data_IF_768900939879
#
_entry.id   IF_768900939879
#
_cell.length_a   1.000
_cell.length_b   1.000
_cell.length_c   1.000
_cell.angle_alpha   90.00
_cell.angle_beta   90.00
_cell.angle_gamma   90.00
#
_symmetry.space_group_name_H-M   'P 1'
#
loop_
_entity.id
_entity.type
_entity.pdbx_description
1 polymer ?
#
# COMPACT_ATOMS: atom_id res chain seq x y z
N UNK A 1 13.19 -1.11 -28.48
CA UNK A 1 12.46 -0.77 -29.75
C UNK A 1 10.71 -0.99 -29.45
N UNK A 2 10.03 -1.27 -28.40
CA UNK A 2 8.77 -1.25 -28.00
C UNK A 2 8.53 0.24 -28.46
N UNK A 3 9.10 1.23 -27.65
CA UNK A 3 8.80 2.63 -27.08
C UNK A 3 9.19 3.36 -28.39
N UNK A 4 9.72 3.09 -29.80
CA UNK A 4 9.66 3.68 -31.01
C UNK A 4 8.83 3.38 -32.03
N UNK A 5 8.13 1.96 -31.83
CA UNK A 5 7.02 0.95 -32.33
C UNK A 5 5.85 2.08 -31.88
N UNK A 6 5.62 2.11 -30.03
CA UNK A 6 4.62 3.23 -29.56
C UNK A 6 4.51 4.38 -30.30
N UNK A 7 5.47 5.28 -30.44
CA UNK A 7 5.48 6.40 -31.19
C UNK A 7 5.26 6.76 -32.41
N UNK A 8 5.31 5.52 -33.02
CA UNK A 8 5.36 5.60 -35.16
C UNK A 8 3.47 5.19 -34.93
N UNK A 9 3.33 4.43 -34.23
CA UNK A 9 1.89 3.87 -34.11
C UNK A 9 0.69 4.39 -33.67
N UNK A 10 -0.65 5.51 -33.85
CA UNK A 10 -1.46 6.07 -33.42
C UNK A 10 -2.92 4.88 -32.83
N UNK A 11 -1.94 4.42 -31.48
CA UNK A 11 -2.73 3.13 -31.20
C UNK A 11 -2.70 2.80 -29.89
N UNK A 12 -3.51 2.44 -29.00
CA UNK A 12 -3.45 1.85 -28.07
C UNK A 12 -3.40 0.85 -28.00
N UNK A 13 -1.66 0.49 -27.10
CA UNK A 13 -1.40 -0.94 -26.92
C UNK A 13 -1.68 -0.90 -25.00
N UNK A 14 -1.92 -2.42 -25.40
CA UNK A 14 -2.28 -3.40 -24.15
C UNK A 14 -1.10 -4.34 -23.69
N UNK A 15 0.00 -3.99 -22.76
CA UNK A 15 0.83 -4.96 -22.57
C UNK A 15 0.92 -5.74 -21.01
N UNK A 16 0.98 -7.20 -21.12
CA UNK A 16 1.38 -7.92 -20.27
C UNK A 16 2.60 -8.28 -19.79
N UNK A 17 3.06 -7.88 -18.57
CA UNK A 17 4.38 -8.27 -17.91
C UNK A 17 3.98 -8.50 -16.58
N UNK A 18 5.01 -9.12 -16.15
CA UNK A 18 5.45 -9.82 -14.45
C UNK A 18 6.68 -8.69 -14.17
N UNK A 19 7.19 -8.26 -15.09
CA UNK A 19 8.48 -7.16 -14.97
C UNK A 19 7.59 -5.89 -14.47
N UNK A 20 8.08 -5.26 -13.21
CA UNK A 20 8.14 -3.69 -13.16
C UNK A 20 8.53 -2.47 -13.79
N UNK A 21 9.87 -2.92 -13.82
CA UNK A 21 10.66 -1.86 -14.74
C UNK A 21 10.00 -1.68 -15.76
N UNK A 22 9.85 -2.57 -16.81
CA UNK A 22 9.17 -2.57 -17.76
C UNK A 22 8.05 -1.96 -17.90
N UNK A 23 6.96 -2.57 -16.83
CA UNK A 23 5.77 -1.62 -16.62
C UNK A 23 5.73 0.18 -16.52
N UNK A 24 7.15 -0.02 -15.70
CA UNK A 24 7.32 1.31 -15.15
C UNK A 24 7.87 2.42 -16.34
N UNK A 25 8.53 1.96 -16.86
CA UNK A 25 9.33 2.26 -18.07
C UNK A 25 8.35 3.05 -19.14
N UNK A 26 7.74 1.93 -19.85
CA UNK A 26 7.10 1.62 -21.02
C UNK A 26 5.52 2.22 -20.93
N UNK A 27 4.46 1.74 -19.75
CA UNK A 27 3.38 2.28 -19.95
C UNK A 27 3.24 3.66 -19.64
N UNK A 28 2.10 4.18 -20.30
CA UNK A 28 0.99 5.73 -19.85
C UNK A 28 0.56 5.45 -18.54
N UNK A 29 0.06 4.21 -18.50
CA UNK A 29 -0.62 4.27 -17.17
C UNK A 29 -0.75 2.36 -16.84
N UNK A 30 -0.58 1.98 -15.75
CA UNK A 30 -0.45 0.84 -15.43
C UNK A 30 -1.61 0.11 -14.50
N UNK A 31 -2.74 -0.74 -15.03
CA UNK A 31 -3.09 -1.50 -14.26
C UNK A 31 -2.97 -2.90 -13.49
N UNK A 32 -2.73 -2.49 -12.33
CA UNK A 32 -2.10 -3.98 -11.36
C UNK A 32 -3.65 -4.53 -10.79
N UNK A 33 -3.63 -5.79 -11.21
CA UNK A 33 -4.68 -6.84 -11.08
C UNK A 33 -3.93 -7.73 -9.79
N UNK A 34 -4.92 -7.86 -9.44
CA UNK A 34 -4.44 -9.67 -8.37
C UNK A 34 -5.68 -10.15 -7.85
N UNK A 35 -5.65 -11.46 -8.69
CA UNK A 35 -6.99 -12.16 -8.37
C UNK A 35 -8.01 -11.75 -8.85
N UNK A 36 -7.81 -11.20 -9.91
CA UNK A 36 -9.38 -11.06 -10.83
C UNK A 36 -9.82 -9.80 -10.70
N UNK A 37 -9.02 -9.12 -9.69
CA UNK A 37 -9.84 -7.72 -9.09
C UNK A 37 -8.33 -6.49 -9.17
N UNK A 38 -8.98 -5.50 -9.77
CA UNK A 38 -8.55 -4.06 -10.18
C UNK A 38 -7.93 -3.89 -8.98
N UNK A 39 -6.50 -3.30 -8.60
CA UNK A 39 -5.62 -2.96 -7.32
C UNK A 39 -5.96 -1.97 -7.63
N UNK A 40 -5.20 -1.04 -8.94
CA UNK A 40 -5.39 0.12 -9.02
C UNK A 40 -5.03 0.30 -10.33
N UNK A 41 -5.08 1.38 -10.94
CA UNK A 41 -5.17 1.80 -12.15
C UNK A 41 -4.83 3.54 -12.59
N UNK A 42 -3.46 3.85 -12.51
CA UNK A 42 -2.94 5.04 -12.32
C UNK A 42 -1.52 5.02 -13.07
N UNK A 43 -1.09 6.39 -13.38
CA UNK A 43 0.04 6.60 -13.95
C UNK A 43 1.23 5.88 -12.99
N UNK A 44 2.04 5.28 -13.79
CA UNK A 44 3.20 4.67 -13.22
C UNK A 44 3.89 5.61 -11.62
N UNK A 45 4.14 6.98 -11.87
CA UNK A 45 4.35 7.94 -10.68
C UNK A 45 3.57 7.66 -9.73
N UNK A 46 2.27 7.48 -10.54
CA UNK A 46 1.24 7.65 -8.51
C UNK A 46 0.98 6.39 -8.56
N UNK A 47 1.30 5.49 -8.94
CA UNK A 47 1.01 3.74 -8.47
C UNK A 47 2.20 3.73 -7.77
N UNK A 48 3.49 4.06 -8.00
CA UNK A 48 4.57 4.31 -6.72
C UNK A 48 4.60 4.82 -5.96
N UNK A 49 4.08 6.28 -6.27
CA UNK A 49 4.09 7.52 -4.83
C UNK A 49 3.39 7.43 -4.18
N UNK A 50 1.84 6.96 -4.59
CA UNK A 50 0.53 6.90 -4.25
C UNK A 50 0.05 5.63 -3.72
N UNK A 51 0.34 4.47 -3.70
CA UNK A 51 -0.51 3.10 -3.70
C UNK A 51 -1.52 3.39 -2.75
N UNK A 52 -2.70 2.76 -3.58
CA UNK A 52 -3.94 2.81 -2.57
C UNK A 52 -4.48 1.48 -1.75
N UNK A 53 -3.11 0.69 -1.44
CA UNK A 53 -3.38 -0.52 -0.85
C UNK A 53 -2.20 -0.64 -0.55
N UNK A 54 -1.76 -1.90 0.45
CA UNK A 54 -0.69 -2.32 0.42
C UNK A 54 -0.23 -3.11 -0.29
N UNK A 55 -0.80 -4.29 -0.72
CA UNK A 55 -0.68 -4.92 -1.86
C UNK A 55 0.14 -4.04 -3.12
N UNK A 56 -0.39 -3.16 -3.41
CA UNK A 56 0.35 -1.73 -4.32
C UNK A 56 1.49 -1.80 -4.13
N UNK A 57 1.74 -1.48 -2.41
CA UNK A 57 3.17 -0.75 -1.96
C UNK A 57 4.13 -1.49 -2.44
N UNK A 58 3.93 -2.94 -1.53
CA UNK A 58 4.50 -3.56 -1.66
C UNK A 58 5.17 -4.35 -2.55
N UNK A 59 3.81 -4.84 -4.00
CA UNK A 59 4.01 -4.98 -5.36
C UNK A 59 5.46 -4.38 -6.09
N UNK A 60 5.07 -2.49 -6.15
CA UNK A 60 5.68 -2.12 -6.63
C UNK A 60 6.94 -0.76 -6.21
N UNK A 61 8.00 -1.68 -6.75
CA UNK A 61 9.01 -1.02 -6.34
C UNK A 61 10.42 -1.88 -6.42
N UNK A 62 11.58 -1.68 -6.51
CA UNK A 62 12.60 -3.02 -6.29
C UNK A 62 14.21 -1.83 -5.69
N UNK A 63 14.35 -2.24 -4.64
CA UNK A 63 13.72 -2.95 -3.26
C UNK A 63 12.67 -2.83 -3.49
N UNK A 64 12.01 -3.32 -2.10
CA UNK A 64 10.10 -3.47 -1.64
C UNK A 64 10.59 -2.12 -0.48
N UNK A 65 8.99 -1.80 -0.74
CA UNK A 65 8.88 -0.50 0.47
C UNK A 65 8.92 -2.02 1.83
N UNK A 66 9.64 -1.03 2.83
CA UNK A 66 9.55 -1.20 4.42
C UNK A 66 8.60 -1.28 5.13
N UNK A 67 7.91 -2.19 5.57
CA UNK A 67 6.02 -2.47 6.48
C UNK A 67 6.85 -2.02 7.86
N UNK A 68 6.49 -0.97 8.65
CA UNK A 68 6.48 -0.96 10.36
C UNK A 68 4.91 -0.92 10.87
N UNK A 69 4.46 -1.87 11.70
CA UNK A 69 3.57 -1.36 12.48
C UNK A 69 4.02 -0.55 13.29
N UNK A 70 2.78 0.65 13.56
CA UNK A 70 3.09 2.02 14.71
C UNK A 70 1.58 1.97 15.19
N UNK A 71 1.67 2.82 16.37
CA UNK A 71 0.63 3.47 17.06
C UNK A 71 0.72 4.64 16.24
N UNK A 72 -0.66 5.23 16.09
CA UNK A 72 -0.22 6.83 15.71
C UNK A 72 -1.39 7.95 16.26
N UNK A 73 -0.68 9.11 16.65
CA UNK A 73 -1.95 9.84 17.33
C UNK A 73 -1.49 11.11 15.75
N UNK A 74 -2.94 11.80 16.16
CA UNK A 74 -2.97 12.78 15.70
C UNK A 74 -3.23 14.31 16.77
N UNK A 75 -2.31 15.15 16.95
CA UNK A 75 -2.55 16.15 17.97
C UNK A 75 -1.37 17.24 16.97
N UNK A 76 -2.41 18.57 16.77
CA UNK A 76 -2.20 19.65 15.97
C UNK A 76 -2.11 20.38 14.65
N UNK A 77 -2.23 18.55 13.90
CA UNK A 77 -1.80 18.82 12.08
C UNK A 77 -0.38 17.86 12.46
N UNK A 78 0.18 17.34 13.70
CA UNK A 78 1.36 16.49 13.79
C UNK A 78 1.17 15.31 13.98
N UNK A 79 1.16 13.78 13.74
CA UNK A 79 1.20 12.76 13.08
C UNK A 79 2.20 12.26 14.41
N UNK A 80 2.12 11.62 15.70
CA UNK A 80 3.00 10.82 16.34
C UNK A 80 2.98 9.60 16.32
N UNK A 81 4.11 9.13 15.70
CA UNK A 81 4.17 7.41 15.36
C UNK A 81 5.22 6.86 16.82
N UNK A 82 4.58 5.97 17.07
CA UNK A 82 5.20 4.91 18.04
C UNK A 82 5.49 3.52 17.60
N UNK A 83 6.57 3.34 17.38
CA UNK A 83 6.88 1.91 16.70
C UNK A 83 7.48 1.04 17.80
N UNK A 84 7.60 -0.25 17.40
CA UNK A 84 8.35 -1.33 18.45
C UNK A 84 7.95 -1.11 19.48
N UNK A 85 6.61 -1.52 19.92
CA UNK A 85 6.18 -1.34 21.25
C UNK A 85 6.42 -0.23 21.76
N UNK A 86 6.87 1.14 21.29
CA UNK A 86 7.07 2.40 22.13
C UNK A 86 8.67 2.68 22.18
N UNK A 87 9.40 1.64 21.99
CA UNK A 87 10.95 2.20 21.98
C UNK A 87 11.71 3.13 21.00
N UNK A 88 10.81 3.13 19.86
CA UNK A 88 11.29 4.67 18.64
C UNK A 88 9.39 5.23 19.04
N UNK A 89 9.85 6.90 18.75
CA UNK A 89 9.22 7.74 18.93
C UNK A 89 9.24 8.66 17.59
N UNK A 90 8.59 8.68 16.94
CA UNK A 90 8.48 9.70 15.64
C UNK A 90 7.95 10.67 15.44
N UNK A 91 7.93 11.82 15.25
CA UNK A 91 7.10 12.70 14.48
C UNK A 91 7.20 13.45 13.09
N UNK A 92 5.87 12.73 12.75
CA UNK A 92 5.27 12.84 11.31
C UNK A 92 5.04 14.28 10.88
N UNK A 93 5.58 14.96 9.95
CA UNK A 93 4.62 16.56 9.25
C UNK A 93 4.13 15.77 7.83
N UNK A 94 2.97 15.53 8.03
CA UNK A 94 2.37 15.49 6.60
C UNK A 94 2.17 16.37 5.65
N UNK A 95 2.58 16.48 4.47
CA UNK A 95 2.73 17.44 3.42
C UNK A 95 1.15 18.30 2.94
N UNK A 96 0.19 17.01 3.11
CA UNK A 96 -1.18 17.71 2.98
C UNK A 96 -1.59 17.59 4.34
N UNK A 97 -2.83 18.25 4.26
CA UNK A 97 -3.91 18.00 5.30
C UNK A 97 -4.70 16.53 5.44
N UNK A 98 -3.72 15.76 6.26
CA UNK A 98 -4.11 14.72 6.56
C UNK A 98 -4.70 14.01 7.75
N UNK A 99 -6.05 14.11 8.33
CA UNK A 99 -6.54 13.88 9.54
C UNK A 99 -6.65 12.59 9.35
N UNK A 100 -5.93 11.50 10.40
CA UNK A 100 -6.03 10.36 10.87
C UNK A 100 -7.41 10.05 10.60
N UNK A 101 -8.43 10.84 11.71
CA UNK A 101 -9.94 9.89 11.92
C UNK A 101 -10.76 10.23 11.01
N UNK A 102 -10.39 11.47 9.63
CA UNK A 102 -11.46 11.40 8.56
C UNK A 102 -10.99 9.95 7.88
N UNK A 103 -9.34 9.81 7.30
CA UNK A 103 -9.39 9.04 7.02
C UNK A 103 -9.63 7.72 6.99
N UNK A 104 -9.83 7.13 8.69
CA UNK A 104 -10.29 5.69 8.84
C UNK A 104 -11.74 6.05 8.81
N UNK A 105 -12.47 6.41 8.88
CA UNK A 105 -14.29 7.40 9.05
C UNK A 105 -14.14 6.65 6.90
N UNK A 106 -13.53 7.09 6.39
CA UNK A 106 -13.89 7.18 5.28
C UNK A 106 -13.77 5.96 4.17
N UNK A 107 -12.62 5.47 4.51
CA UNK A 107 -12.32 4.24 4.50
C UNK A 107 -13.27 3.29 4.93
N UNK A 108 -13.96 3.52 6.17
CA UNK A 108 -14.76 2.24 6.97
C UNK A 108 -16.32 2.30 5.98
N UNK A 109 -16.43 3.83 5.49
CA UNK A 109 -17.68 4.19 4.86
C UNK A 109 -17.46 3.10 3.28
N UNK A 110 -16.05 3.45 2.46
CA UNK A 110 -15.88 3.31 1.19
C UNK A 110 -16.12 1.08 1.26
N UNK A 111 -15.85 0.61 2.34
CA UNK A 111 -15.60 -0.64 2.90
C UNK A 111 -16.79 -1.27 2.55
N UNK A 112 -17.72 -0.40 3.33
CA UNK A 112 -19.21 -0.79 4.06
C UNK A 112 -20.14 -0.79 2.59
N UNK A 113 -19.62 0.19 1.61
CA UNK A 113 -20.10 0.82 -0.25
C UNK A 113 -20.24 -0.35 -1.04
N UNK A 114 -18.60 -0.73 -0.55
CA UNK A 114 -18.31 -2.18 -1.65
C UNK A 114 -19.16 -3.16 -0.86
N UNK A 115 -18.95 -3.41 0.44
CA UNK A 115 -19.65 -4.88 0.74
C UNK A 115 -20.91 -4.83 0.12
N UNK A 116 -21.84 -3.81 0.78
CA UNK A 116 -23.01 -3.73 0.11
C UNK A 116 -23.04 -3.89 -1.70
N UNK A 117 -22.62 -3.51 -2.15
CA UNK A 117 -22.18 -3.40 -3.68
C UNK A 117 -22.13 -5.04 -4.45
N UNK A 118 -21.19 -5.52 -3.58
CA UNK A 118 -20.43 -6.69 -3.87
C UNK A 118 -21.98 -7.65 -3.36
N UNK A 119 -22.45 -7.48 -2.39
CA UNK A 119 -23.65 -8.55 -2.27
C UNK A 119 -25.21 -8.22 -2.90
N UNK A 120 -25.36 -7.27 -3.56
CA UNK A 120 -26.10 -6.60 -4.11
C UNK A 120 -26.24 -7.65 -5.29
N UNK A 121 -24.89 -7.63 -5.93
CA UNK A 121 -24.33 -8.15 -7.56
C UNK A 121 -24.48 -9.65 -7.27
N UNK A 122 -23.77 -10.55 -6.00
CA UNK A 122 -24.28 -11.84 -5.76
C UNK A 122 -25.01 -12.38 -5.73
N UNK A 123 -26.92 -11.67 -4.59
CA UNK A 123 -27.61 -11.79 -5.11
C UNK A 123 -28.67 -11.42 -6.45
N UNK A 124 -28.08 -11.10 -7.24
CA UNK A 124 -28.43 -10.93 -8.80
C UNK A 124 -28.12 -11.93 -9.63
N UNK A 125 -26.63 -12.22 -9.51
CA UNK A 125 -26.06 -13.20 -10.51
C UNK A 125 -25.85 -14.64 -9.98
N UNK A 126 -26.27 -14.79 -8.83
CA UNK A 126 -26.65 -16.28 -7.92
C UNK A 126 -25.15 -16.70 -7.87
N UNK A 127 -24.64 -15.92 -8.00
CA UNK A 127 -23.17 -16.18 -7.34
C UNK A 127 -22.91 -16.33 -5.97
N UNK A 128 -22.19 -17.48 -5.79
CA UNK A 128 -21.89 -17.98 -3.60
C UNK A 128 -20.27 -16.88 -3.83
N UNK A 129 -20.06 -15.99 -3.36
CA UNK A 129 -19.15 -15.24 -2.77
C UNK A 129 -18.15 -16.09 -2.70
N UNK A 130 -17.27 -16.85 -3.16
CA UNK A 130 -16.06 -17.15 -2.60
C UNK A 130 -15.07 -16.20 -1.46
N UNK A 131 -15.55 -16.14 -0.58
CA UNK A 131 -14.68 -15.03 0.33
C UNK A 131 -13.22 -15.21 -0.13
N UNK A 132 -12.84 -14.09 -0.51
CA UNK A 132 -11.38 -13.91 -1.35
C UNK A 132 -10.70 -14.37 0.19
N UNK A 133 -10.03 -14.93 0.23
CA UNK A 133 -8.98 -15.27 1.09
C UNK A 133 -7.03 -14.20 0.96
N UNK A 134 -7.29 -13.97 -0.24
CA UNK A 134 -6.10 -12.99 -0.69
C UNK A 134 -6.48 -11.43 -0.49
N UNK A 135 -7.75 -10.63 0.14
CA UNK A 135 -7.93 -9.37 1.11
C UNK A 135 -6.80 -9.75 1.99
N UNK A 136 -6.42 -10.72 2.87
CA UNK A 136 -5.38 -11.21 3.88
C UNK A 136 -4.03 -10.90 3.22
N UNK A 137 -3.65 -9.93 3.35
CA UNK A 137 -2.08 -10.05 2.79
C UNK A 137 -1.31 -9.98 4.29
N UNK A 138 -0.77 -11.15 3.99
CA UNK A 138 0.16 -11.31 5.32
C UNK A 138 1.85 -10.78 4.65
N UNK A 139 1.86 -9.15 5.74
CA UNK A 139 3.44 -8.47 5.53
C UNK A 139 4.25 -9.23 5.78
N UNK A 140 5.41 -8.99 5.76
CA UNK A 140 6.44 -9.23 6.46
C UNK A 140 6.87 -8.48 6.82
N UNK A 141 6.64 -7.31 8.44
CA UNK A 141 6.77 -6.76 9.15
C UNK A 141 7.94 -7.12 10.55
N UNK A 142 8.56 -6.32 10.00
CA UNK A 142 9.79 -6.66 10.26
C UNK A 142 9.97 -6.28 12.07
N UNK A 143 10.17 -6.94 13.09
CA UNK A 143 9.94 -6.40 14.30
C UNK A 143 11.25 -6.60 14.86
N UNK A 144 12.19 -5.68 15.88
CA UNK A 144 13.36 -5.74 16.39
C UNK A 144 14.30 -6.96 16.98
N UNK A 145 13.00 -7.86 17.41
CA UNK A 145 13.48 -9.03 17.76
C UNK A 145 13.87 -10.13 16.86
N UNK A 146 13.80 -10.25 15.64
CA UNK A 146 14.28 -10.74 14.38
C UNK A 146 13.44 -11.97 14.60
N UNK A 147 12.45 -12.14 15.17
CA UNK A 147 11.33 -13.33 15.46
C UNK A 147 10.26 -12.45 14.46
N UNK A 148 10.24 -13.44 13.15
CA UNK A 148 9.31 -13.55 12.43
C UNK A 148 8.29 -14.33 12.79
N UNK A 149 7.52 -13.31 13.52
CA UNK A 149 6.22 -13.91 13.45
C UNK A 149 5.56 -14.42 12.76
N UNK A 150 4.71 -15.53 12.62
CA UNK A 150 4.15 -16.69 11.76
C UNK A 150 2.72 -15.79 11.37
N UNK A 151 2.26 -15.34 10.10
CA UNK A 151 1.14 -15.53 9.21
C UNK A 151 -0.26 -15.82 10.15
N UNK A 152 -0.45 -15.30 11.36
CA UNK A 152 -1.69 -15.11 11.61
C UNK A 152 -1.99 -13.74 11.36
N UNK A 153 -3.15 -13.60 11.04
CA UNK A 153 -4.15 -12.66 10.46
C UNK A 153 -4.18 -11.90 11.75
N UNK A 154 -3.83 -10.81 12.03
CA UNK A 154 -3.49 -9.68 13.00
C UNK A 154 -4.52 -8.43 12.36
N UNK A 155 -5.86 -8.19 12.91
CA UNK A 155 -6.63 -7.60 12.87
C UNK A 155 -5.97 -5.91 13.71
N UNK A 156 -5.55 -5.08 12.68
CA UNK A 156 -5.68 -4.07 13.16
C UNK A 156 -6.22 -3.05 14.09
N UNK A 157 -6.06 -2.99 15.05
CA UNK A 157 -6.81 -2.07 15.85
C UNK A 157 -7.36 -0.52 15.81
N UNK A 158 -8.08 0.35 16.53
CA UNK A 158 -8.26 1.54 15.44
C UNK A 158 -7.11 2.77 15.76
N UNK A 159 -6.21 2.21 16.69
CA UNK A 159 -4.86 3.16 16.56
C UNK A 159 -3.86 2.82 16.47
N UNK A 160 -3.86 1.33 15.58
CA UNK A 160 -2.61 0.66 14.66
C UNK A 160 -2.47 0.77 13.30
N UNK A 161 -1.80 1.61 12.40
CA UNK A 161 -1.46 1.78 11.97
C UNK A 161 -0.10 0.76 10.81
N UNK A 162 0.17 1.35 9.72
CA UNK A 162 1.25 0.73 9.06
C UNK A 162 2.15 1.48 7.92
N UNK A 163 3.31 2.28 8.67
CA UNK A 163 3.74 2.65 7.83
C UNK A 163 4.92 2.28 6.90
N UNK A 164 4.52 3.14 5.90
CA UNK A 164 5.47 2.47 4.65
C UNK A 164 6.68 3.41 4.42
N UNK A 165 7.76 2.69 4.29
CA UNK A 165 8.87 3.70 4.15
C UNK A 165 9.79 2.84 2.55
N UNK A 166 9.70 3.56 1.89
CA UNK A 166 10.52 3.26 0.57
C UNK A 166 12.34 3.47 0.77
N UNK A 167 13.09 2.26 1.00
CA UNK A 167 14.57 2.45 0.95
C UNK A 167 15.40 4.04 0.49
N UNK A 168 14.83 4.06 -0.36
CA UNK A 168 15.77 5.81 -1.18
C UNK A 168 15.29 6.61 -0.06
N UNK A 169 14.32 6.80 0.69
CA UNK A 169 13.62 7.44 1.72
C UNK A 169 14.91 7.66 3.08
N UNK A 170 15.62 6.78 3.37
CA UNK A 170 16.27 6.10 4.56
C UNK A 170 17.69 6.91 3.79
N UNK A 171 18.32 7.20 5.33
CA UNK A 171 19.35 7.93 5.66
C UNK A 171 19.94 7.71 6.72
N UNK A 172 21.59 7.27 6.71
CA UNK A 172 22.04 7.44 7.58
C UNK A 172 22.42 8.29 8.48
N UNK A 173 21.88 8.47 9.40
CA UNK A 173 22.75 9.81 10.38
C UNK A 173 22.55 9.45 11.42
N UNK A 174 24.60 10.44 12.23
CA UNK A 174 24.15 10.13 13.48
C UNK A 174 22.85 10.17 14.53
N UNK A 175 22.27 11.15 14.39
CA UNK A 175 21.09 11.95 15.41
C UNK A 175 19.66 11.14 14.57
N UNK A 176 19.64 10.03 13.99
CA UNK A 176 18.85 9.34 13.55
C UNK A 176 18.08 8.77 14.82
N UNK A 177 16.76 8.45 14.54
CA UNK A 177 15.87 7.97 16.05
C UNK A 177 15.71 6.69 16.19
N UNK A 178 16.81 5.83 14.85
CA UNK A 178 16.91 4.04 14.91
C UNK A 178 17.94 3.72 14.69
N UNK A 179 18.70 3.46 15.54
CA UNK A 179 19.69 2.78 15.18
C UNK A 179 20.10 1.78 14.89
N UNK A 180 20.91 1.14 13.98
CA UNK A 180 20.75 0.30 13.06
C UNK A 180 22.43 -0.75 13.49
N UNK A 181 22.74 -2.18 13.49
CA UNK A 181 23.42 -2.08 13.32
C UNK A 181 24.75 -2.61 12.44
#
# INVERSE_FOLDING_TARGET
ELLKLRKRIDATFVYVTHDQLEAMTLATKICLISNGVIQQYDPPLTVYGTPKNLFVADFVGNPAINFIEVKAKEENGIISLDAFDSSIKMKYHPANDLHLEEEVQERLRLQKENEERLAKYAAEKGYVEKKNKDLQFSFHISTVDGQLESKDEKTLTDDEYVLGVRPEFLRIDDSGPIEAE
#
